data_IF_576893360526
#
_entry.id   IF_576893360526
#
_cell.length_a   1.000
_cell.length_b   1.000
_cell.length_c   1.000
_cell.angle_alpha   90.00
_cell.angle_beta   90.00
_cell.angle_gamma   90.00
#
_symmetry.space_group_name_H-M   'P 1'
#
loop_
_entity.id
_entity.type
_entity.pdbx_description
1 polymer ?
#
# COMPACT_ATOMS: atom_id res chain seq x y z
N UNK A 1 -8.57 -11.64 18.01
CA UNK A 1 -7.75 -11.94 17.01
C UNK A 1 -6.53 -12.73 17.16
N UNK A 2 -5.86 -12.80 18.04
CA UNK A 2 -4.77 -13.11 18.99
C UNK A 2 -5.07 -13.69 20.07
N UNK A 3 -5.83 -13.54 20.72
CA UNK A 3 -6.20 -13.97 22.40
C UNK A 3 -6.28 -15.26 22.51
N UNK A 4 -5.33 -15.84 23.31
CA UNK A 4 -4.73 -17.05 23.80
C UNK A 4 -2.89 -17.58 22.94
N UNK A 5 -2.81 -16.72 22.11
CA UNK A 5 -1.68 -16.73 21.00
C UNK A 5 -0.62 -15.85 21.30
N UNK A 6 -1.09 -14.73 20.99
CA UNK A 6 -0.07 -13.89 21.41
C UNK A 6 1.25 -14.09 22.05
N UNK A 7 1.48 -14.77 23.44
CA UNK A 7 3.10 -14.41 23.67
C UNK A 7 4.21 -15.49 22.71
N UNK A 8 3.15 -15.48 21.61
CA UNK A 8 4.42 -16.69 20.75
C UNK A 8 4.45 -15.99 19.17
N UNK A 9 3.35 -15.44 18.88
CA UNK A 9 3.61 -14.10 17.58
C UNK A 9 4.56 -12.93 18.36
N UNK A 10 5.21 -12.54 17.21
CA UNK A 10 6.23 -11.93 17.35
C UNK A 10 6.11 -10.63 16.12
N UNK A 11 5.47 -11.11 15.20
CA UNK A 11 5.32 -10.07 14.39
C UNK A 11 3.79 -10.22 13.63
N UNK A 12 3.18 -9.18 12.71
CA UNK A 12 2.11 -9.07 11.98
C UNK A 12 2.13 -8.82 10.44
N UNK A 13 2.06 -9.29 9.57
CA UNK A 13 2.18 -9.00 8.36
C UNK A 13 1.34 -7.89 7.87
N UNK A 14 1.18 -6.88 7.32
CA UNK A 14 0.54 -5.90 6.87
C UNK A 14 -0.32 -6.71 5.48
N UNK A 15 0.15 -7.24 5.16
CA UNK A 15 -0.36 -7.68 3.31
C UNK A 15 -0.55 -6.67 2.47
N UNK A 16 -1.10 -7.04 1.49
CA UNK A 16 -1.43 -6.30 0.33
C UNK A 16 -3.09 -5.70 -0.01
N UNK A 17 -3.38 -5.20 1.57
CA UNK A 17 -4.72 -4.54 1.71
C UNK A 17 -5.00 -4.21 2.97
N UNK A 18 -3.77 -3.90 3.00
CA UNK A 18 -3.51 -2.63 4.62
C UNK A 18 -1.84 -1.90 4.90
N UNK A 19 -1.88 -1.71 5.67
CA UNK A 19 -0.45 -0.57 5.98
C UNK A 19 -0.63 -0.32 7.22
N UNK A 20 0.63 -0.31 7.78
CA UNK A 20 0.90 -0.03 9.56
C UNK A 20 -0.15 1.12 10.38
N UNK A 21 -0.19 1.99 9.44
CA UNK A 21 -1.01 2.84 9.78
C UNK A 21 -2.94 2.75 10.35
N UNK A 22 -2.94 1.43 9.33
CA UNK A 22 -4.34 0.69 9.44
C UNK A 22 -4.17 -0.61 10.23
N UNK A 23 -2.82 -1.09 10.58
CA UNK A 23 -2.81 -2.36 11.12
C UNK A 23 -2.80 -1.91 12.64
N UNK A 24 -2.53 -0.54 12.82
CA UNK A 24 -2.02 -0.04 14.56
C UNK A 24 -3.09 0.71 14.99
N UNK A 25 -4.24 0.44 14.28
CA UNK A 25 -5.52 0.99 14.62
C UNK A 25 -6.00 -0.08 15.87
N UNK A 26 -5.86 -1.42 15.35
CA UNK A 26 -5.83 -2.32 16.49
C UNK A 26 -5.36 -2.50 17.73
N UNK A 27 -5.63 -2.57 18.53
CA UNK A 27 -5.00 -2.52 20.25
C UNK A 27 -4.19 -3.79 20.10
N UNK A 28 -4.57 -5.01 20.07
CA UNK A 28 -4.05 -5.93 19.87
C UNK A 28 -2.62 -6.41 18.94
N UNK A 29 -2.93 -5.94 18.08
CA UNK A 29 -1.62 -5.44 17.03
C UNK A 29 -0.03 -4.62 17.57
N UNK A 30 -0.57 -3.75 18.58
CA UNK A 30 0.59 -2.97 18.70
C UNK A 30 1.62 -3.58 19.91
N UNK A 31 0.99 -5.03 20.25
CA UNK A 31 2.01 -5.79 21.01
C UNK A 31 3.18 -6.50 20.15
N UNK A 32 3.47 -6.66 18.78
CA UNK A 32 3.81 -7.11 18.24
C UNK A 32 4.44 -6.36 17.17
N UNK A 33 5.47 -7.10 16.08
CA UNK A 33 6.04 -5.72 15.48
C UNK A 33 4.95 -6.00 13.90
N UNK A 34 5.24 -4.87 13.22
CA UNK A 34 4.72 -4.47 12.15
C UNK A 34 5.50 -4.50 10.84
N UNK A 35 5.15 -5.69 10.04
CA UNK A 35 6.30 -5.94 8.81
C UNK A 35 5.55 -5.91 7.68
N UNK A 36 6.04 -6.19 6.82
CA UNK A 36 5.78 -5.64 5.24
C UNK A 36 6.60 -6.82 4.27
N UNK A 37 5.54 -7.11 3.34
CA UNK A 37 6.35 -8.72 2.19
C UNK A 37 5.49 -8.32 1.64
N UNK A 38 6.21 -8.50 0.19
CA UNK A 38 5.61 -8.35 -1.36
C UNK A 38 4.55 -9.76 -1.51
N UNK A 39 4.44 -10.98 -0.91
CA UNK A 39 3.29 -11.92 -1.01
C UNK A 39 4.05 -12.57 -2.79
N UNK A 40 5.23 -12.50 -2.94
CA UNK A 40 5.65 -12.75 -4.55
C UNK A 40 5.61 -13.81 -5.08
N UNK A 41 4.47 -14.31 -5.91
CA UNK A 41 4.12 -15.70 -6.38
C UNK A 41 5.44 -15.45 -8.62
N UNK A 42 5.33 -14.25 -8.52
CA UNK A 42 6.61 -14.08 -9.72
C UNK A 42 7.49 -12.96 -9.40
N UNK A 43 8.80 -13.02 -10.21
CA UNK A 43 9.85 -12.05 -10.04
C UNK A 43 9.29 -10.49 -10.49
N UNK A 44 7.93 -10.10 -11.19
CA UNK A 44 8.03 -8.76 -11.17
C UNK A 44 6.66 -8.67 -10.21
N UNK A 45 6.51 -9.30 -9.28
CA UNK A 45 5.95 -9.08 -7.87
C UNK A 45 6.74 -9.08 -6.88
N UNK A 46 8.22 -9.27 -7.07
CA UNK A 46 8.99 -9.26 -5.71
C UNK A 46 9.65 -7.60 -5.00
N UNK A 47 9.03 -7.56 -3.89
CA UNK A 47 9.47 -6.16 -3.68
C UNK A 47 8.58 -4.88 -3.43
N UNK A 48 7.55 -5.23 -4.04
CA UNK A 48 6.47 -4.29 -4.43
C UNK A 48 6.31 -3.75 -2.70
N UNK A 49 6.14 -5.06 -1.65
CA UNK A 49 6.02 -4.66 0.06
C UNK A 49 7.35 -4.91 0.54
N UNK A 50 7.78 -4.39 1.35
CA UNK A 50 9.21 -4.48 1.75
C UNK A 50 9.01 -3.89 3.17
N UNK A 51 10.10 -4.60 4.26
CA UNK A 51 10.25 -4.04 5.61
C UNK A 51 11.87 -4.02 5.36
N UNK A 52 12.10 -2.40 6.20
CA UNK A 52 13.49 -1.70 6.02
C UNK A 52 13.79 -2.03 7.43
N UNK A 53 15.12 -2.14 7.98
CA UNK A 53 15.82 -2.94 8.99
C UNK A 53 17.58 -2.35 8.99
N UNK A 54 17.86 -1.43 10.25
CA UNK A 54 19.16 -0.40 10.20
C UNK A 54 19.83 -1.18 10.19
N UNK A 55 20.36 -2.80 10.83
CA UNK A 55 21.35 -3.54 10.95
C UNK A 55 21.70 -4.38 9.97
N UNK A 56 22.95 -4.82 10.29
CA UNK A 56 24.02 -5.76 9.36
C UNK A 56 22.75 -7.11 8.85
N UNK A 57 22.37 -7.59 7.83
CA UNK A 57 21.40 -8.73 8.01
C UNK A 57 22.15 -10.05 8.24
N UNK A 58 21.67 -10.35 9.20
CA UNK A 58 22.09 -11.89 9.27
C UNK A 58 20.58 -12.21 9.80
N UNK A 59 20.02 -13.82 10.62
CA UNK A 59 18.83 -14.20 11.02
C UNK A 59 18.85 -13.76 11.94
N UNK A 60 20.02 -14.11 13.14
CA UNK A 60 19.50 -13.51 14.66
C UNK A 60 19.76 -12.01 14.71
N UNK A 61 20.28 -11.03 13.72
CA UNK A 61 19.88 -9.59 13.56
C UNK A 61 18.72 -9.60 13.31
N UNK A 62 18.01 -9.54 12.56
CA UNK A 62 16.94 -10.10 11.99
C UNK A 62 15.24 -9.93 12.87
N UNK A 63 15.45 -10.97 13.83
CA UNK A 63 14.75 -11.93 14.67
C UNK A 63 15.30 -11.00 15.97
N UNK A 64 16.08 -10.63 16.15
CA UNK A 64 16.28 -9.76 17.38
C UNK A 64 15.20 -8.12 17.28
N UNK A 65 15.60 -8.04 15.96
CA UNK A 65 14.96 -6.42 15.54
C UNK A 65 13.27 -6.56 15.57
N UNK A 66 12.70 -7.91 15.30
CA UNK A 66 11.82 -8.15 15.08
C UNK A 66 10.89 -8.15 16.88
N UNK A 67 12.06 -8.80 16.97
CA UNK A 67 11.59 -9.28 18.91
C UNK A 67 11.41 -8.07 19.45
N UNK A 68 11.89 -7.54 19.10
CA UNK A 68 12.20 -5.65 19.75
C UNK A 68 11.51 -4.55 19.27
N UNK A 69 10.37 -4.53 18.72
CA UNK A 69 10.04 -3.99 17.06
C UNK A 69 10.59 -2.60 16.87
N UNK A 70 11.92 -2.91 16.55
CA UNK A 70 12.51 -2.02 15.98
C UNK A 70 12.83 -1.89 13.89
N UNK A 71 11.55 -2.00 13.56
CA UNK A 71 11.62 -1.82 11.96
C UNK A 71 11.62 -0.31 11.71
N UNK A 72 12.14 -0.13 11.14
CA UNK A 72 12.66 1.29 10.54
C UNK A 72 11.58 1.99 9.98
N UNK A 73 11.35 1.10 8.53
CA UNK A 73 10.50 1.83 7.60
C UNK A 73 9.66 0.47 7.50
N UNK A 74 9.02 0.57 6.18
CA UNK A 74 8.12 -0.20 5.93
C UNK A 74 7.94 0.29 3.98
N UNK A 75 8.12 0.44 3.34
CA UNK A 75 7.62 -0.06 1.73
C UNK A 75 6.03 -0.52 1.16
N UNK A 76 5.30 0.35 1.03
CA UNK A 76 3.93 -0.27 1.13
C UNK A 76 3.01 0.30 -0.36
N UNK A 77 2.34 -0.31 -1.46
CA UNK A 77 1.68 -0.53 -1.79
C UNK A 77 0.13 1.12 -1.71
N UNK A 78 -0.67 1.83 -2.35
CA UNK A 78 -1.50 2.02 -1.62
C UNK A 78 -2.86 1.15 -1.29
N UNK A 79 -3.10 1.14 -0.23
CA UNK A 79 -4.49 -0.05 0.10
C UNK A 79 -5.32 -0.14 -0.27
N UNK A 80 -5.68 1.78 -0.74
CA UNK A 80 -6.85 2.09 -1.89
C UNK A 80 -7.04 1.34 -2.79
N UNK A 81 -5.91 1.12 -3.65
CA UNK A 81 -5.73 0.03 -4.47
C UNK A 81 -6.75 -1.29 -4.86
N UNK A 82 -6.69 -1.55 -3.73
CA UNK A 82 -7.10 -3.60 -3.00
C UNK A 82 -8.62 -3.25 -3.79
N UNK A 83 -8.68 -4.31 -3.94
CA UNK A 83 -9.94 -4.86 -4.58
C UNK A 83 -10.95 -4.89 -3.82
N UNK A 84 -10.80 -4.72 -2.16
CA UNK A 84 -11.89 -4.93 -1.09
C UNK A 84 -11.35 -3.86 -0.15
N UNK A 85 -10.66 -2.61 -0.63
CA UNK A 85 -10.28 -1.26 0.10
C UNK A 85 -11.78 -0.86 0.86
N UNK A 86 -12.41 -0.90 0.33
CA UNK A 86 -13.62 -0.24 0.69
C UNK A 86 -14.89 -0.82 0.27
N UNK A 87 -15.72 -0.47 1.50
CA UNK A 87 -17.10 -1.76 1.02
C UNK A 87 -18.35 -1.20 0.13
N UNK A 88 -18.88 -2.05 -0.35
CA UNK A 88 -19.24 -1.39 -1.47
C UNK A 88 -20.49 -2.68 -2.25
N UNK A 89 -21.05 -1.96 -3.50
CA UNK A 89 -21.67 -3.00 -4.46
C UNK A 89 -21.10 -2.50 -5.94
N UNK A 90 -20.39 -3.50 -6.19
CA UNK A 90 -19.99 -3.16 -7.12
C UNK A 90 -21.53 -2.80 -8.64
N UNK A 91 -21.60 -3.71 -8.83
CA UNK A 91 -23.58 -3.87 -9.85
C UNK A 91 -23.86 -2.68 -9.76
N UNK A 92 -24.34 -1.71 -8.48
CA UNK A 92 -24.37 -0.94 -8.42
C UNK A 92 -23.84 0.54 -8.15
N UNK A 93 -22.37 0.83 -8.03
CA UNK A 93 -21.69 1.87 -8.35
C UNK A 93 -21.91 2.46 -6.77
N UNK A 94 -21.79 1.98 -5.58
CA UNK A 94 -21.58 2.26 -4.28
C UNK A 94 -20.49 2.00 -4.12
N UNK A 95 -20.14 3.16 -3.08
CA UNK A 95 -18.91 3.04 -2.16
C UNK A 95 -18.88 3.79 -0.78
N UNK A 96 -18.38 2.63 0.19
CA UNK A 96 -18.28 3.14 1.60
C UNK A 96 -17.02 2.44 2.14
N UNK A 97 -15.90 4.04 2.35
CA UNK A 97 -14.49 3.30 2.74
C UNK A 97 -14.76 3.86 4.37
N UNK A 98 -15.87 4.43 5.11
CA UNK A 98 -15.30 3.79 6.62
C UNK A 98 -16.63 3.41 6.77
N UNK A 99 -16.83 2.95 8.43
CA UNK A 99 -17.96 2.62 9.21
C UNK A 99 -18.89 1.44 9.03
N UNK A 100 -20.00 0.74 9.60
CA UNK A 100 -20.70 0.04 9.09
C UNK A 100 -21.21 -0.42 7.34
N UNK A 101 -20.88 -1.75 7.10
CA UNK A 101 -20.84 -1.43 5.38
C UNK A 101 -22.34 -1.17 5.19
N UNK A 102 -23.23 -2.05 6.33
CA UNK A 102 -24.34 -1.65 5.64
C UNK A 102 -25.64 -2.25 4.44
N UNK A 103 -26.50 -2.05 3.94
CA UNK A 103 -27.26 -2.06 3.21
C UNK A 103 -26.73 -1.15 1.71
N UNK A 104 -26.78 -1.71 0.67
CA UNK A 104 -26.82 -0.97 -0.62
C UNK A 104 -28.37 -0.32 -1.08
N UNK A 105 -28.12 0.76 -1.03
CA UNK A 105 -29.10 1.77 -1.32
C UNK A 105 -30.42 2.11 -2.37
N UNK A 106 -29.06 1.06 -3.34
CA UNK A 106 -29.82 1.22 -4.80
C UNK A 106 -31.02 -0.34 -5.26
N UNK A 107 -30.33 -1.12 -4.75
CA UNK A 107 -31.06 -2.33 -4.52
C UNK A 107 -31.32 -3.35 -3.08
N UNK A 108 -31.32 -2.78 -2.43
CA UNK A 108 -31.72 -2.95 -0.74
C UNK A 108 -30.18 -4.79 -0.47
N UNK A 109 -29.36 -4.86 -1.05
CA UNK A 109 -28.95 -6.51 -0.44
C UNK A 109 -27.44 -5.60 0.32
N UNK A 110 -27.38 -6.59 0.70
CA UNK A 110 -25.82 -5.99 1.67
C UNK A 110 -24.60 -5.76 1.24
N UNK A 111 -23.57 -4.89 1.57
CA UNK A 111 -22.68 -4.31 0.79
C UNK A 111 -21.67 -5.82 1.23
N UNK A 112 -20.71 -5.23 0.37
CA UNK A 112 -19.50 -6.62 0.77
C UNK A 112 -18.84 -5.46 1.15
N UNK A 113 -18.32 -6.50 2.76
CA UNK A 113 -17.81 -6.07 3.50
C UNK A 113 -16.02 -5.29 2.70
N UNK A 114 -15.76 -4.04 3.49
CA UNK A 114 -14.16 -3.98 2.81
C UNK A 114 -13.53 -3.92 4.08
N UNK A 115 -12.31 -4.00 3.83
CA UNK A 115 -10.80 -3.89 4.97
C UNK A 115 -10.86 -2.83 5.44
N UNK A 116 -11.00 -1.69 5.43
CA UNK A 116 -11.10 0.01 5.85
C UNK A 116 -12.25 -0.57 7.27
N UNK A 117 -13.48 -1.07 7.11
CA UNK A 117 -14.54 -1.27 7.27
C UNK A 117 -14.25 -2.30 8.56
N UNK A 118 -13.53 -3.37 8.44
CA UNK A 118 -13.41 -3.97 9.10
C UNK A 118 -12.08 -3.67 10.36
N UNK A 119 -11.31 -3.18 10.30
CA UNK A 119 -10.55 -2.64 10.42
C UNK A 119 -11.36 -1.44 11.65
N UNK A 120 -12.11 -0.83 11.41
CA UNK A 120 -13.00 -0.03 11.62
C UNK A 120 -13.39 -0.86 13.06
N UNK A 121 -14.57 -1.95 12.44
CA UNK A 121 -14.73 -2.88 13.70
C UNK A 121 -14.20 -3.92 14.27
N UNK A 122 -12.61 -3.44 14.32
CA UNK A 122 -12.06 -4.48 15.33
C UNK A 122 -11.69 -3.41 16.07
N UNK A 123 -11.08 -2.40 15.73
CA UNK A 123 -11.12 -1.39 16.93
C UNK A 123 -11.69 -0.95 17.73
N UNK A 124 -13.11 -0.88 17.28
CA UNK A 124 -14.00 -0.42 17.95
C UNK A 124 -14.44 -1.29 19.03
N UNK A 125 -14.79 -3.21 18.73
CA UNK A 125 -14.74 -4.03 19.22
C UNK A 125 -13.46 -3.99 20.50
N UNK A 126 -12.30 -3.47 20.44
CA UNK A 126 -11.55 -3.23 21.69
C UNK A 126 -11.86 -2.18 22.16
N UNK A 127 -12.31 -1.33 22.28
CA UNK A 127 -12.99 -0.20 23.39
C UNK A 127 -11.81 1.12 22.87
N UNK A 128 -11.25 1.00 21.69
CA UNK A 128 -10.48 1.95 20.72
C UNK A 128 -11.46 2.49 19.47
N UNK A 129 -12.21 3.97 19.63
CA UNK A 129 -12.61 4.36 18.39
C UNK A 129 -11.50 5.15 17.33
N UNK A 130 -10.31 5.06 17.72
CA UNK A 130 -9.22 5.44 16.53
C UNK A 130 -8.52 7.21 17.17
N UNK A 131 -7.73 6.66 18.29
CA UNK A 131 -6.84 7.97 18.57
C UNK A 131 -5.92 7.76 17.08
N UNK A 132 -5.07 8.72 17.02
CA UNK A 132 -3.92 9.09 16.30
C UNK A 132 -2.93 7.87 16.03
N UNK A 133 -2.61 7.93 14.87
CA UNK A 133 -1.32 6.84 14.52
C UNK A 133 -0.59 6.30 15.76
N UNK A 134 -0.54 5.55 16.31
CA UNK A 134 0.66 5.78 17.54
C UNK A 134 1.69 5.76 17.23
N UNK A 135 2.45 6.63 17.95
CA UNK A 135 4.21 7.17 18.06
C UNK A 135 5.23 5.97 17.37
N UNK A 136 4.99 4.76 17.75
CA UNK A 136 5.46 3.31 17.77
C UNK A 136 5.49 3.30 16.28
N UNK A 137 4.35 3.26 15.89
CA UNK A 137 3.90 2.87 14.33
C UNK A 137 5.17 3.14 13.37
N UNK A 138 5.83 1.99 12.58
CA UNK A 138 6.78 2.33 11.58
C UNK A 138 6.62 3.01 10.84
N UNK A 139 7.20 4.06 10.15
CA UNK A 139 6.67 5.32 8.96
C UNK A 139 6.96 4.14 7.74
N UNK A 140 5.70 4.76 7.27
CA UNK A 140 5.38 3.46 5.64
C UNK A 140 5.53 4.50 4.51
N UNK A 141 6.36 4.19 3.31
CA UNK A 141 6.59 4.77 2.18
C UNK A 141 5.36 4.32 1.30
N UNK A 142 4.50 5.09 0.59
CA UNK A 142 3.11 5.15 -0.43
C UNK A 142 3.74 4.85 -1.63
N UNK A 143 3.91 4.34 -2.55
CA UNK A 143 4.39 3.83 -4.13
C UNK A 143 3.60 3.53 -4.71
N UNK A 144 2.91 3.70 -5.92
CA UNK A 144 2.58 2.57 -6.91
C UNK A 144 3.48 1.93 -7.95
N UNK A 145 3.74 1.13 -8.51
CA UNK A 145 5.25 0.42 -9.28
C UNK A 145 5.24 1.36 -10.32
N UNK A 146 6.61 1.39 -11.04
CA UNK A 146 7.13 1.73 -11.79
C UNK A 146 6.55 2.27 -13.23
N UNK A 147 6.44 0.78 -13.33
CA UNK A 147 5.32 0.63 -15.02
C UNK A 147 4.28 1.10 -14.95
N UNK A 148 3.45 1.53 -13.58
CA UNK A 148 2.24 2.19 -13.47
C UNK A 148 2.32 3.55 -13.88
N UNK A 149 4.16 4.13 -13.22
CA UNK A 149 3.88 5.59 -13.53
C UNK A 149 3.91 6.04 -14.96
N UNK A 150 4.61 5.08 -15.33
CA UNK A 150 5.22 4.88 -16.94
C UNK A 150 4.19 4.69 -17.80
N UNK A 151 3.53 4.00 -17.88
CA UNK A 151 2.05 4.03 -18.37
C UNK A 151 1.30 5.20 -18.41
N UNK A 152 1.12 5.36 -17.43
CA UNK A 152 0.40 6.88 -16.79
C UNK A 152 0.87 7.82 -18.32
N UNK A 153 2.20 8.23 -17.91
CA UNK A 153 2.90 9.25 -18.78
C UNK A 153 3.07 9.04 -20.28
N UNK A 154 3.44 7.87 -20.29
CA UNK A 154 2.42 7.26 -22.03
C UNK A 154 1.50 7.55 -22.75
N UNK A 155 0.56 7.29 -21.98
CA UNK A 155 -0.71 6.55 -22.49
C UNK A 155 -1.01 5.45 -22.98
N UNK A 156 0.05 4.03 -22.21
CA UNK A 156 -0.17 2.84 -23.35
C UNK A 156 -0.53 2.11 -21.75
N UNK A 157 -0.83 0.63 -21.78
CA UNK A 157 -0.98 -0.28 -20.68
C UNK A 157 0.40 -0.60 -20.35
N UNK A 158 0.23 -0.72 -19.09
CA UNK A 158 1.92 -1.19 -18.50
C UNK A 158 2.43 -2.59 -18.94
N UNK A 159 1.75 -3.46 -19.61
CA UNK A 159 2.63 -4.10 -20.17
C UNK A 159 2.93 -3.96 -21.51
N UNK A 160 2.75 -2.88 -22.26
CA UNK A 160 3.27 -2.81 -23.85
C UNK A 160 4.78 -2.74 -23.63
N UNK A 161 5.12 -3.09 -24.89
CA UNK A 161 6.65 -2.74 -25.00
C UNK A 161 7.42 -2.33 -24.96
N UNK A 162 6.82 -0.47 -25.11
CA UNK A 162 7.28 0.61 -25.04
C UNK A 162 7.63 0.94 -23.30
N UNK A 163 6.71 0.80 -22.43
CA UNK A 163 7.16 0.92 -21.39
C UNK A 163 7.99 -0.25 -21.03
N UNK A 164 7.49 -1.28 -20.96
CA UNK A 164 8.68 -2.53 -20.45
C UNK A 164 10.25 -1.90 -21.05
N UNK A 165 10.44 -1.31 -21.93
CA UNK A 165 11.82 -0.88 -22.38
C UNK A 165 12.12 0.85 -21.81
N UNK A 166 10.87 1.50 -21.83
CA UNK A 166 11.67 2.88 -20.98
C UNK A 166 12.14 2.38 -19.38
N UNK A 167 11.08 1.61 -18.46
CA UNK A 167 11.16 0.70 -17.29
C UNK A 167 12.45 -0.10 -16.95
N UNK A 168 13.33 -0.57 -18.09
CA UNK A 168 14.61 -1.22 -17.89
C UNK A 168 15.18 -0.36 -18.33
N UNK A 169 15.39 0.41 -19.18
CA UNK A 169 16.16 1.92 -18.99
C UNK A 169 16.20 2.49 -17.96
N UNK A 170 15.43 2.83 -17.13
CA UNK A 170 15.07 3.80 -15.59
C UNK A 170 16.14 2.61 -14.69
N UNK A 171 15.51 1.35 -14.75
CA UNK A 171 15.94 0.26 -13.50
C UNK A 171 17.00 0.38 -13.59
N UNK A 172 18.01 0.32 -15.13
CA UNK A 172 19.72 -0.29 -15.25
C UNK A 172 20.17 1.02 -14.88
N UNK A 173 19.86 2.20 -14.72
CA UNK A 173 20.82 3.48 -14.89
C UNK A 173 20.41 3.37 -13.33
N UNK A 174 19.15 3.16 -12.44
CA UNK A 174 18.88 3.30 -11.15
C UNK A 174 19.62 2.53 -10.16
N UNK A 175 20.31 1.31 -10.62
CA UNK A 175 20.00 -0.07 -9.58
C UNK A 175 18.93 -0.78 -9.16
N UNK A 176 17.47 -0.09 -9.02
CA UNK A 176 16.85 -0.99 -8.82
C UNK A 176 15.33 -0.06 -9.31
N UNK A 177 14.38 -0.85 -9.05
CA UNK A 177 12.87 -0.02 -8.91
C UNK A 177 12.74 0.61 -7.99
N UNK A 178 13.24 0.45 -6.65
CA UNK A 178 12.96 0.77 -5.46
C UNK A 178 13.91 1.69 -4.70
N UNK A 179 15.24 1.82 -5.65
CA UNK A 179 15.86 2.73 -5.89
C UNK A 179 15.69 4.52 -6.39
N UNK A 180 14.50 3.86 -7.80
CA UNK A 180 14.02 4.72 -8.51
C UNK A 180 13.22 5.47 -8.43
N UNK A 181 12.14 4.68 -6.89
CA UNK A 181 11.16 5.56 -6.47
C UNK A 181 11.41 5.79 -5.72
N UNK A 182 12.42 5.70 -4.09
CA UNK A 182 11.97 5.74 -2.71
C UNK A 182 13.82 6.73 -2.69
N UNK A 183 15.01 6.47 -2.88
CA UNK A 183 16.57 6.62 -2.83
C UNK A 183 17.02 8.03 -3.61
N UNK A 184 16.66 7.15 -4.85
CA UNK A 184 17.62 9.04 -5.46
C UNK A 184 16.92 10.43 -5.70
N UNK A 185 17.73 11.14 -5.87
CA UNK A 185 17.43 12.60 -5.58
C UNK A 185 16.50 12.90 -7.09
N UNK A 186 14.95 13.75 -7.14
CA UNK A 186 14.88 13.71 -8.38
C UNK A 186 15.80 14.58 -9.17
N UNK A 187 16.71 15.10 -9.15
CA UNK A 187 17.59 16.05 -9.67
C UNK A 187 18.80 14.97 -10.45
N UNK A 188 19.12 13.66 -9.51
CA UNK A 188 19.90 12.34 -10.32
C UNK A 188 18.73 11.76 -10.91
N UNK A 189 17.63 11.43 -10.75
CA UNK A 189 16.76 11.09 -12.32
C UNK A 189 16.68 11.49 -13.43
N UNK A 190 16.99 12.65 -13.50
CA UNK A 190 16.40 14.22 -14.42
C UNK A 190 17.44 13.69 -15.21
N UNK A 191 18.50 13.00 -15.42
CA UNK A 191 19.68 12.85 -15.88
C UNK A 191 19.29 11.75 -16.74
N UNK A 192 18.48 10.68 -16.13
CA UNK A 192 17.91 9.83 -17.40
C UNK A 192 16.50 9.67 -17.91
N UNK A 193 15.81 9.99 -16.93
CA UNK A 193 14.48 9.85 -17.54
C UNK A 193 13.52 10.60 -17.80
N UNK A 194 12.99 10.60 -18.90
CA UNK A 194 12.18 11.18 -19.17
C UNK A 194 11.61 12.50 -17.96
N UNK A 195 11.29 13.87 -18.61
CA UNK A 195 10.75 14.35 -17.44
C UNK A 195 9.63 14.48 -16.76
N UNK A 196 8.30 14.04 -17.49
CA UNK A 196 7.23 13.14 -17.00
C UNK A 196 7.16 12.47 -16.52
N UNK A 197 8.19 11.54 -16.28
CA UNK A 197 8.40 10.64 -15.45
C UNK A 197 8.86 10.87 -14.25
N UNK A 198 9.96 11.43 -14.18
CA UNK A 198 10.44 12.02 -12.71
C UNK A 198 9.48 13.31 -12.23
N UNK A 199 8.60 13.80 -12.49
CA UNK A 199 7.19 14.63 -12.42
C UNK A 199 6.60 14.05 -11.69
N UNK A 200 6.33 12.33 -12.48
CA UNK A 200 5.25 11.00 -11.63
C UNK A 200 5.63 11.00 -10.31
N UNK A 201 7.18 10.29 -10.67
CA UNK A 201 7.71 9.61 -9.68
C UNK A 201 7.95 10.87 -7.95
N UNK A 202 7.71 12.03 -8.28
CA UNK A 202 7.72 13.20 -7.75
C UNK A 202 6.80 13.51 -7.20
N UNK A 203 5.65 13.13 -7.24
CA UNK A 203 4.28 13.02 -7.44
C UNK A 203 3.90 12.31 -6.62
N UNK A 204 3.87 11.08 -6.95
CA UNK A 204 4.04 9.91 -5.93
C UNK A 204 4.28 9.68 -4.83
N UNK A 205 5.75 10.23 -4.41
CA UNK A 205 6.53 10.63 -3.52
C UNK A 205 6.08 11.26 -2.53
N UNK A 206 5.74 12.57 -2.98
CA UNK A 206 4.97 13.61 -2.00
C UNK A 206 3.35 12.96 -1.74
N UNK A 207 2.81 12.10 -1.84
CA UNK A 207 1.39 11.43 -2.21
C UNK A 207 0.36 12.32 -2.94
N UNK A 208 0.92 13.05 -3.72
CA UNK A 208 0.07 13.70 -4.63
C UNK A 208 -1.06 13.40 -5.67
N UNK A 209 -1.33 12.20 -5.41
CA UNK A 209 -2.22 11.10 -6.64
C UNK A 209 -3.42 11.74 -5.83
N UNK A 210 -3.89 10.62 -6.87
CA UNK A 210 -5.41 10.83 -6.74
C UNK A 210 -5.98 8.86 -6.80
N UNK A 211 -6.70 8.74 -5.99
CA UNK A 211 -7.28 7.24 -5.76
C UNK A 211 -8.45 7.16 -5.69
N UNK A 212 -9.35 6.46 -6.50
CA UNK A 212 -10.87 5.88 -6.68
C UNK A 212 -10.46 4.51 -5.65
N UNK A 213 -11.14 4.22 -4.95
CA UNK A 213 -10.45 2.98 -3.82
C UNK A 213 -11.82 2.04 -4.40
N UNK A 214 -10.81 0.65 -3.88
CA UNK A 214 -11.46 -0.45 -4.89
C UNK A 214 -12.02 -1.63 -3.74
N UNK A 215 -13.53 -1.80 -4.38
CA UNK A 215 -14.49 -2.60 -3.78
C UNK A 215 -15.16 -3.45 -4.64
N UNK A 216 -15.76 -4.34 -3.76
CA UNK A 216 -16.94 -5.32 -4.15
C UNK A 216 -15.99 -6.00 -5.30
N UNK A 217 -14.40 -6.57 -5.35
CA UNK A 217 -13.80 -7.19 -6.26
C UNK A 217 -13.24 -6.63 -7.19
N UNK A 218 -13.85 -5.29 -7.60
CA UNK A 218 -12.83 -4.57 -8.67
C UNK A 218 -11.64 -3.60 -7.95
N UNK A 219 -10.28 -3.66 -8.25
CA UNK A 219 -9.46 -2.75 -8.17
C UNK A 219 -9.96 -1.20 -7.81
N UNK A 220 -9.00 -0.67 -7.17
CA UNK A 220 -9.39 0.39 -7.59
C UNK A 220 -8.55 1.42 -8.26
N UNK A 221 -8.81 2.63 -8.47
CA UNK A 221 -8.43 3.61 -10.05
C UNK A 221 -7.27 4.44 -9.10
N UNK A 222 -5.88 4.27 -9.61
CA UNK A 222 -4.80 5.52 -9.16
C UNK A 222 -4.78 6.42 -10.32
N UNK A 223 -4.95 7.83 -10.58
CA UNK A 223 -4.31 8.66 -11.25
C UNK A 223 -3.10 9.72 -10.73
N UNK A 224 -2.03 9.84 -11.47
CA UNK A 224 -1.02 11.14 -11.00
C UNK A 224 -1.44 12.35 -11.73
N UNK A 225 -1.69 12.18 -12.72
CA UNK A 225 -2.35 13.83 -13.53
C UNK A 225 -4.45 14.30 -13.50
N UNK A 226 -4.35 13.01 -13.72
CA UNK A 226 -6.45 12.78 -14.13
C UNK A 226 -7.50 13.46 -12.77
N UNK A 227 -8.49 13.42 -13.59
CA UNK A 227 -9.59 13.30 -12.35
C UNK A 227 -9.67 11.46 -12.77
N UNK A 228 -9.62 10.63 -11.18
CA UNK A 228 -10.90 9.72 -11.15
C UNK A 228 -12.02 9.57 -11.36
N UNK A 229 -12.49 9.11 -12.96
CA UNK A 229 -13.83 8.91 -13.37
C UNK A 229 -14.70 8.82 -12.22
N UNK A 230 -15.47 10.37 -12.08
CA UNK A 230 -16.71 9.96 -10.85
C UNK A 230 -17.58 9.26 -11.80
N UNK A 231 -17.92 8.39 -11.33
CA UNK A 231 -19.52 7.45 -11.76
C UNK A 231 -20.35 8.46 -10.60
N UNK A 232 -20.91 9.03 -11.46
CA UNK A 232 -22.04 9.49 -10.99
C UNK A 232 -22.84 8.55 -10.95
#
# INVERSE_FOLDING_TARGET
MLQGKTPLIRAVGTGLSSEPEMCMRIPELRNVATVSFSDAHSGQNLGREVTYFDERLSFPALRSQIIKKQVKKTIEYFPEEGKYYASGHRKCGVVKVNGNPGICPICGTNLTEGVSSRIAELAASQGKTVESTPAECPPSIKLIGLKKIISECIGLGPGSKSVDLEYQGIVDHAGSELSALTELPIEELAQFCPAKVVEGIDLVRRGEIRIRPGYDGKYGEVSIWGKCISNS
#
